data_IF_992936437711
#
_entry.id   IF_992936437711
#
_cell.length_a   1.000
_cell.length_b   1.000
_cell.length_c   1.000
_cell.angle_alpha   90.00
_cell.angle_beta   90.00
_cell.angle_gamma   90.00
#
_symmetry.space_group_name_H-M   'P 1'
#
loop_
_entity.id
_entity.type
_entity.pdbx_description
1 polymer ?
#
# COMPACT_ATOMS: atom_id res chain seq x y z
N UNK A 1 -33.13 -10.81 52.95
CA UNK A 1 -32.95 -11.23 52.10
C UNK A 1 -32.53 -10.45 50.56
N UNK A 2 -32.95 -9.54 50.28
CA UNK A 2 -32.23 -8.68 49.41
C UNK A 2 -30.91 -8.40 48.91
N UNK A 3 -30.14 -7.98 50.30
CA UNK A 3 -28.54 -7.44 50.14
C UNK A 3 -27.72 -9.05 49.93
N UNK A 4 -28.49 -10.32 50.11
CA UNK A 4 -27.47 -11.29 49.47
C UNK A 4 -27.59 -11.49 47.43
N UNK A 5 -28.82 -10.84 47.52
CA UNK A 5 -29.14 -10.92 45.67
C UNK A 5 -28.62 -9.91 45.12
N UNK A 6 -28.24 -8.61 45.33
CA UNK A 6 -27.42 -7.57 45.14
C UNK A 6 -25.84 -8.06 45.09
N UNK A 7 -25.32 -8.42 45.94
CA UNK A 7 -23.85 -9.08 45.73
C UNK A 7 -23.81 -10.44 44.69
N UNK A 8 -25.13 -11.25 45.00
CA UNK A 8 -24.79 -12.06 43.73
C UNK A 8 -24.62 -11.55 42.16
N UNK A 9 -25.47 -10.56 42.39
CA UNK A 9 -25.82 -9.57 40.56
C UNK A 9 -24.21 -8.85 40.76
N UNK A 10 -23.45 -8.37 41.01
CA UNK A 10 -22.37 -7.81 40.83
C UNK A 10 -21.23 -8.23 40.96
N UNK A 11 -21.13 -9.52 41.51
CA UNK A 11 -20.14 -10.70 41.21
C UNK A 11 -20.50 -11.17 39.91
N UNK A 12 -21.66 -10.78 39.82
CA UNK A 12 -22.14 -12.09 37.87
C UNK A 12 -21.74 -10.83 36.67
N UNK A 13 -22.17 -9.51 37.13
CA UNK A 13 -21.88 -8.31 35.97
C UNK A 13 -20.10 -8.44 36.17
N UNK A 14 -19.53 -8.10 37.18
CA UNK A 14 -17.76 -8.86 37.16
C UNK A 14 -17.18 -9.76 35.94
N UNK A 15 -17.72 -11.06 36.55
CA UNK A 15 -17.42 -12.08 35.71
C UNK A 15 -18.24 -11.75 34.10
N UNK A 16 -18.77 -11.18 34.27
CA UNK A 16 -19.78 -11.05 32.68
C UNK A 16 -18.83 -10.75 31.72
N UNK A 17 -18.48 -9.32 32.50
CA UNK A 17 -17.31 -8.30 31.63
C UNK A 17 -16.28 -8.91 31.38
N UNK A 18 -15.49 -9.27 32.75
CA UNK A 18 -14.28 -9.88 32.18
C UNK A 18 -14.07 -11.14 31.10
N UNK A 19 -15.28 -12.07 30.77
CA UNK A 19 -15.83 -12.98 29.93
C UNK A 19 -15.94 -12.02 27.97
N UNK A 20 -16.98 -10.95 28.81
CA UNK A 20 -17.12 -9.98 27.15
C UNK A 20 -15.27 -9.25 27.13
N UNK A 21 -14.33 -9.01 28.46
CA UNK A 21 -13.52 -8.00 27.71
C UNK A 21 -12.36 -9.26 26.75
N UNK A 22 -12.20 -10.06 27.25
CA UNK A 22 -11.72 -11.94 26.92
C UNK A 22 -11.84 -12.03 25.06
N UNK A 23 -13.61 -11.93 25.39
CA UNK A 23 -14.12 -12.41 24.07
C UNK A 23 -14.04 -11.24 23.26
N UNK A 24 -13.58 -10.33 23.13
CA UNK A 24 -13.92 -9.03 22.69
C UNK A 24 -12.38 -8.94 21.95
N UNK A 25 -11.63 -9.05 22.78
CA UNK A 25 -9.99 -9.01 22.60
C UNK A 25 -9.70 -10.66 21.83
N UNK A 26 -10.22 -11.61 21.75
CA UNK A 26 -10.19 -12.95 21.26
C UNK A 26 -10.33 -12.39 20.14
N UNK A 27 -12.01 -12.08 19.74
CA UNK A 27 -13.06 -11.96 18.55
C UNK A 27 -11.91 -10.68 17.05
N UNK A 28 -10.98 -10.16 18.17
CA UNK A 28 -10.62 -8.61 17.62
C UNK A 28 -8.94 -9.20 16.95
N UNK A 29 -8.54 -10.13 17.95
CA UNK A 29 -7.18 -10.81 17.18
C UNK A 29 -7.72 -11.56 16.06
N UNK A 30 -8.16 -12.56 16.18
CA UNK A 30 -8.62 -13.68 15.34
C UNK A 30 -9.11 -13.19 13.90
N UNK A 31 -10.05 -11.61 13.98
CA UNK A 31 -9.95 -11.01 12.73
C UNK A 31 -8.61 -10.57 12.33
N UNK A 32 -8.14 -9.89 13.31
CA UNK A 32 -6.93 -9.32 12.72
C UNK A 32 -5.78 -10.08 12.21
N UNK A 33 -5.50 -11.82 12.83
CA UNK A 33 -4.74 -12.96 12.31
C UNK A 33 -5.38 -13.07 10.99
N UNK A 34 -6.40 -13.43 10.89
CA UNK A 34 -7.04 -13.80 9.28
C UNK A 34 -6.95 -12.70 8.26
N UNK A 35 -6.68 -11.10 8.71
CA UNK A 35 -6.53 -10.40 8.02
C UNK A 35 -5.33 -10.20 7.36
N UNK A 36 -4.05 -10.83 8.28
CA UNK A 36 -2.44 -10.84 8.03
C UNK A 36 -2.91 -11.93 7.45
N UNK A 37 -2.79 -13.33 7.55
CA UNK A 37 -3.00 -14.32 6.63
C UNK A 37 -3.84 -14.34 5.45
N UNK A 38 -4.83 -13.47 5.14
CA UNK A 38 -5.36 -13.43 4.18
C UNK A 38 -4.07 -12.66 2.74
N UNK A 39 -3.56 -11.31 3.82
CA UNK A 39 -2.64 -10.54 3.02
C UNK A 39 -1.20 -10.78 2.40
N UNK A 40 -0.99 -12.27 3.29
CA UNK A 40 0.53 -13.15 2.45
C UNK A 40 -0.05 -13.95 1.65
N UNK A 41 -1.30 -14.61 1.40
CA UNK A 41 -1.31 -15.27 0.40
C UNK A 41 -1.56 -14.56 -0.88
N UNK A 42 -2.37 -13.80 -0.42
CA UNK A 42 -2.88 -12.16 -1.48
C UNK A 42 -1.49 -11.43 -2.06
N UNK A 43 -0.96 -11.56 -1.79
CA UNK A 43 0.37 -10.94 -1.91
C UNK A 43 1.03 -11.02 -3.03
N UNK A 44 0.99 -12.21 -3.97
CA UNK A 44 1.79 -12.39 -5.47
C UNK A 44 0.71 -11.70 -6.35
N UNK A 45 -0.84 -11.67 -5.99
CA UNK A 45 -1.70 -11.61 -6.59
C UNK A 45 -1.68 -10.29 -6.93
N UNK A 46 -1.67 -9.57 -5.52
CA UNK A 46 -1.46 -7.83 -5.61
C UNK A 46 -0.27 -7.28 -6.46
N UNK A 47 0.78 -7.79 -5.92
CA UNK A 47 1.99 -7.52 -6.92
C UNK A 47 1.74 -7.15 -8.36
N UNK A 48 0.94 -8.11 -8.73
CA UNK A 48 0.59 -8.60 -10.28
C UNK A 48 -0.01 -7.02 -10.52
N UNK A 49 -1.16 -7.10 -9.94
CA UNK A 49 -2.42 -6.42 -10.30
C UNK A 49 -1.73 -4.73 -10.11
N UNK A 50 -0.80 -4.75 -9.03
CA UNK A 50 -0.46 -2.97 -8.96
C UNK A 50 0.21 -2.70 -10.32
N UNK A 51 1.44 -3.62 -10.21
CA UNK A 51 2.47 -3.91 -11.16
C UNK A 51 1.68 -3.38 -12.87
N UNK A 52 0.76 -4.44 -13.32
CA UNK A 52 0.02 -4.36 -14.23
C UNK A 52 -0.70 -2.83 -14.33
N UNK A 53 -1.36 -2.27 -13.69
CA UNK A 53 -1.89 -0.84 -13.55
C UNK A 53 -1.02 0.01 -13.48
N UNK A 54 0.24 -0.12 -12.53
CA UNK A 54 0.97 1.11 -13.01
C UNK A 54 1.47 1.42 -14.31
N UNK A 55 2.30 0.24 -15.25
CA UNK A 55 2.15 -0.22 -16.24
C UNK A 55 1.82 0.25 -17.07
N UNK A 56 -0.09 0.46 -17.14
CA UNK A 56 -1.13 0.77 -18.14
C UNK A 56 -1.31 2.32 -17.92
N UNK A 57 -0.91 2.89 -16.55
CA UNK A 57 -1.18 4.23 -16.45
C UNK A 57 0.54 4.83 -17.14
N UNK A 58 1.28 4.11 -16.75
CA UNK A 58 2.88 4.96 -17.16
C UNK A 58 2.47 5.14 -18.81
N UNK A 59 1.81 3.88 -19.09
CA UNK A 59 2.30 4.11 -20.94
C UNK A 59 0.92 4.72 -22.04
N UNK A 60 0.21 5.06 -20.99
CA UNK A 60 -0.98 6.02 -21.46
C UNK A 60 -1.03 7.45 -21.62
N UNK A 61 0.04 7.86 -20.07
CA UNK A 61 0.48 8.84 -19.92
C UNK A 61 1.38 9.53 -20.78
N UNK A 62 0.62 10.47 -21.81
CA UNK A 62 2.05 11.44 -22.91
C UNK A 62 3.13 11.99 -22.08
N UNK A 63 2.79 12.43 -20.97
CA UNK A 63 3.91 13.12 -20.36
C UNK A 63 5.57 12.37 -20.14
N UNK A 64 5.06 10.82 -19.63
CA UNK A 64 5.90 10.33 -19.39
C UNK A 64 7.66 9.52 -19.89
N UNK A 65 7.52 10.62 -21.02
CA UNK A 65 8.98 10.26 -21.68
C UNK A 65 9.26 8.97 -21.87
N UNK A 66 8.70 7.75 -22.24
CA UNK A 66 9.04 6.48 -22.35
C UNK A 66 9.49 6.39 -23.77
N UNK A 67 11.02 5.72 -23.44
CA UNK A 67 12.00 6.15 -24.71
C UNK A 67 11.45 5.04 -25.92
N UNK A 68 11.60 5.24 -27.03
CA UNK A 68 11.04 4.22 -28.21
C UNK A 68 11.43 3.08 -27.78
N UNK A 69 12.96 3.13 -27.70
CA UNK A 69 13.76 1.79 -27.47
C UNK A 69 12.68 0.85 -25.80
N UNK A 70 12.30 1.48 -25.12
CA UNK A 70 11.83 0.55 -24.35
C UNK A 70 10.41 0.02 -25.16
N UNK A 71 9.79 1.17 -25.76
CA UNK A 71 8.01 0.57 -25.90
C UNK A 71 8.61 -0.99 -26.95
N UNK A 72 9.74 -1.06 -27.66
CA UNK A 72 9.88 -2.11 -28.54
C UNK A 72 10.31 -3.47 -27.42
N UNK A 73 11.23 -2.78 -26.75
CA UNK A 73 11.50 -4.02 -25.58
C UNK A 73 10.39 -4.66 -24.88
N UNK A 74 9.73 -3.72 -24.60
CA UNK A 74 8.29 -4.15 -24.21
C UNK A 74 7.49 -5.02 -24.96
N UNK A 75 7.13 -5.15 -26.45
CA UNK A 75 6.88 -5.66 -27.43
C UNK A 75 7.23 -6.88 -27.34
N UNK A 76 8.69 -7.63 -27.42
CA UNK A 76 9.21 -8.63 -27.60
C UNK A 76 9.07 -9.00 -26.20
N UNK A 77 9.35 -8.68 -24.77
CA UNK A 77 8.84 -9.26 -23.95
C UNK A 77 7.15 -9.36 -23.96
N UNK A 78 6.23 -9.01 -24.14
CA UNK A 78 5.00 -9.33 -24.52
C UNK A 78 4.64 -10.93 -25.09
N UNK A 79 5.51 -10.90 -25.96
CA UNK A 79 5.22 -12.24 -26.90
C UNK A 79 6.49 -13.34 -26.04
N UNK A 80 6.96 -13.13 -25.46
CA UNK A 80 8.10 -13.99 -25.03
C UNK A 80 7.29 -14.89 -23.98
N UNK A 81 6.38 -14.34 -22.84
CA UNK A 81 5.66 -15.30 -21.47
C UNK A 81 4.69 -15.54 -21.61
N UNK A 82 4.62 -17.13 -21.54
CA UNK A 82 3.46 -17.66 -21.58
C UNK A 82 2.33 -17.61 -20.91
N UNK A 83 2.81 -17.09 -19.05
CA UNK A 83 2.07 -16.74 -17.80
C UNK A 83 2.25 -15.26 -17.81
N UNK A 84 0.88 -15.24 -17.57
CA UNK A 84 0.53 -13.34 -17.39
C UNK A 84 1.37 -12.67 -16.17
N UNK A 85 1.70 -13.63 -15.33
CA UNK A 85 2.41 -13.05 -13.96
C UNK A 85 3.90 -12.39 -14.35
N UNK A 86 4.42 -13.51 -14.76
CA UNK A 86 6.00 -13.76 -15.49
C UNK A 86 5.84 -12.79 -16.33
N UNK A 87 4.84 -12.27 -17.18
CA UNK A 87 4.99 -11.33 -18.33
C UNK A 87 5.33 -9.83 -17.25
N UNK A 88 3.79 -9.71 -16.61
CA UNK A 88 4.02 -8.21 -16.11
C UNK A 88 4.96 -8.05 -15.18
N UNK A 89 5.52 -8.84 -14.27
CA UNK A 89 6.90 -8.92 -14.14
C UNK A 89 7.94 -8.05 -14.46
N UNK A 90 8.34 -8.94 -15.67
CA UNK A 90 9.43 -8.75 -17.02
C UNK A 90 8.93 -7.32 -17.23
N UNK A 91 8.30 -7.08 -17.53
CA UNK A 91 7.72 -5.56 -18.35
C UNK A 91 8.00 -4.64 -17.03
N UNK A 92 7.31 -4.79 -16.21
CA UNK A 92 7.29 -3.35 -15.08
C UNK A 92 8.93 -3.32 -14.71
N UNK A 93 10.02 -4.31 -14.84
CA UNK A 93 11.34 -4.02 -14.34
C UNK A 93 12.09 -3.50 -15.97
N UNK A 94 11.49 -3.48 -16.91
CA UNK A 94 12.05 -2.73 -18.25
C UNK A 94 11.31 -1.52 -17.88
N UNK A 95 9.96 -1.29 -17.56
CA UNK A 95 9.78 0.12 -17.45
C UNK A 95 10.07 1.46 -16.40
N UNK A 96 10.46 0.40 -14.79
CA UNK A 96 11.31 1.06 -13.86
C UNK A 96 13.00 1.16 -13.91
N UNK A 97 13.23 0.57 -15.46
CA UNK A 97 14.93 0.76 -15.45
C UNK A 97 15.15 2.20 -16.13
N UNK A 98 13.69 2.06 -17.33
CA UNK A 98 14.08 3.58 -18.30
C UNK A 98 13.61 4.73 -17.17
N UNK A 99 14.14 4.61 -16.04
CA UNK A 99 13.75 5.89 -15.15
C UNK A 99 12.47 6.77 -15.35
N UNK A 100 11.15 6.30 -15.70
CA UNK A 100 9.99 6.56 -16.12
C UNK A 100 9.90 7.94 -14.36
N UNK A 101 9.23 9.29 -14.80
CA UNK A 101 9.27 10.18 -13.65
C UNK A 101 7.95 10.71 -13.67
N UNK A 102 7.11 10.40 -12.62
CA UNK A 102 5.92 11.12 -12.35
C UNK A 102 5.66 11.87 -11.66
N UNK A 103 5.13 13.22 -12.17
CA UNK A 103 4.84 14.15 -11.43
C UNK A 103 3.34 14.26 -10.35
N UNK A 104 3.55 14.99 -9.16
CA UNK A 104 2.60 15.15 -8.35
C UNK A 104 1.12 15.14 -9.18
N UNK A 105 0.96 16.49 -10.36
CA UNK A 105 -0.60 16.15 -11.22
C UNK A 105 -0.46 15.12 -11.79
N UNK A 106 0.03 14.68 -12.26
CA UNK A 106 0.22 12.95 -13.01
C UNK A 106 -0.17 12.13 -12.40
N UNK A 107 0.24 11.63 -10.69
CA UNK A 107 -0.22 10.88 -9.94
C UNK A 107 -1.17 11.36 -9.68
N UNK A 108 -1.89 12.37 -9.32
CA UNK A 108 -2.98 12.86 -9.03
C UNK A 108 -4.62 12.31 -9.51
N UNK A 109 -3.84 12.66 -10.98
CA UNK A 109 -4.93 12.01 -12.40
C UNK A 109 -4.79 10.60 -12.05
N UNK A 110 -3.94 9.64 -11.66
CA UNK A 110 -4.10 8.38 -11.99
C UNK A 110 -5.13 7.96 -10.81
N UNK A 111 -5.12 8.47 -9.77
CA UNK A 111 -5.50 8.46 -8.18
C UNK A 111 -7.82 9.05 -8.87
N UNK A 112 -7.55 9.28 -9.77
CA UNK A 112 -9.11 9.52 -10.46
C UNK A 112 -9.46 8.24 -11.10
N UNK A 113 -8.64 7.04 -11.81
CA UNK A 113 -9.05 6.44 -12.45
C UNK A 113 -9.82 5.41 -11.70
N UNK A 114 -10.95 4.92 -12.58
CA UNK A 114 -11.64 3.50 -11.31
C UNK A 114 -11.01 2.36 -11.27
N UNK A 115 -10.13 2.04 -12.61
CA UNK A 115 -9.33 0.80 -12.76
C UNK A 115 -8.29 0.63 -11.50
N UNK A 116 -7.75 1.79 -11.29
CA UNK A 116 -6.87 2.05 -10.21
C UNK A 116 -7.03 1.87 -9.01
N UNK A 117 -8.02 2.70 -8.57
CA UNK A 117 -8.77 3.09 -7.30
C UNK A 117 -9.51 1.27 -6.96
N UNK A 118 -9.75 0.84 -8.25
CA UNK A 118 -10.22 -0.62 -7.64
C UNK A 118 -9.35 -1.36 -7.03
N UNK A 119 -8.15 -1.33 -7.83
CA UNK A 119 -6.82 -2.41 -7.30
C UNK A 119 -6.14 -1.70 -5.68
N UNK A 120 -6.48 -0.35 -5.72
CA UNK A 120 -5.92 -0.37 -3.94
C UNK A 120 -7.07 -0.16 -3.19
N UNK A 121 -8.56 -0.55 -3.55
CA UNK A 121 -9.28 -0.86 -2.70
C UNK A 121 -9.36 -2.20 -2.29
N UNK A 122 -8.92 -3.35 -2.99
CA UNK A 122 -8.65 -4.48 -3.17
C UNK A 122 -7.15 -4.87 -2.40
N UNK A 123 -6.15 -3.88 -2.67
CA UNK A 123 -5.12 -4.07 -1.71
C UNK A 123 -5.06 -3.00 -0.37
N UNK A 124 -6.37 -3.02 0.17
CA UNK A 124 -7.00 -2.22 1.31
C UNK A 124 -5.81 -1.02 1.48
N UNK A 125 -5.50 -0.22 0.37
CA UNK A 125 -5.12 1.27 0.50
C UNK A 125 -5.96 2.08 0.80
N UNK A 126 -5.79 3.17 1.84
CA UNK A 126 -7.61 3.84 1.68
C UNK A 126 -6.74 4.93 0.88
N UNK A 127 -7.47 5.60 0.41
CA UNK A 127 -7.49 7.19 -1.13
C UNK A 127 -8.70 8.43 -0.05
N UNK A 128 -8.57 8.17 0.73
CA UNK A 128 -9.47 9.74 1.39
C UNK A 128 -8.62 10.61 1.06
N UNK A 129 -7.16 10.19 1.30
CA UNK A 129 -6.24 11.30 1.55
C UNK A 129 -5.56 11.40 0.06
N UNK A 130 -5.82 10.91 -1.21
CA UNK A 130 -4.87 11.43 -2.37
C UNK A 130 -3.69 12.55 -2.03
N UNK A 131 -4.05 13.49 -1.88
CA UNK A 131 -2.55 14.52 -1.36
C UNK A 131 -1.69 13.97 -0.77
N UNK A 132 -1.92 13.40 0.63
CA UNK A 132 -0.92 12.92 1.08
C UNK A 132 -0.80 11.59 1.26
N UNK A 133 -1.47 10.82 -0.18
CA UNK A 133 -0.26 9.31 -0.87
C UNK A 133 0.87 9.95 -1.36
N UNK A 134 0.92 11.32 -2.13
CA UNK A 134 2.03 11.33 -2.89
C UNK A 134 2.94 12.05 -1.80
N UNK A 135 2.76 12.65 -1.05
CA UNK A 135 3.41 13.47 0.14
C UNK A 135 4.13 12.08 0.50
N UNK A 136 3.90 10.84 1.52
CA UNK A 136 4.01 9.91 1.41
C UNK A 136 5.06 9.00 0.86
N UNK A 137 4.89 9.03 -0.27
CA UNK A 137 5.65 8.47 -1.39
C UNK A 137 6.67 9.02 -1.85
N UNK A 138 6.51 10.45 -2.22
CA UNK A 138 8.12 11.24 -1.94
C UNK A 138 8.37 11.94 -0.42
N UNK A 139 9.33 10.68 -0.41
CA UNK A 139 9.91 10.47 1.02
C UNK A 139 11.40 11.64 0.97
N UNK A 140 11.60 11.29 0.18
CA UNK A 140 12.83 12.50 -0.34
C UNK A 140 12.81 13.98 -0.80
N UNK A 141 11.06 14.04 -0.82
CA UNK A 141 10.61 15.71 -1.34
C UNK A 141 11.26 16.14 -2.60
N UNK A 142 11.69 15.05 -3.68
CA UNK A 142 11.94 15.83 -5.18
C UNK A 142 11.38 16.27 -5.54
N UNK A 143 9.62 15.90 -5.32
CA UNK A 143 8.33 16.75 -5.97
C UNK A 143 8.38 15.86 -7.27
N UNK A 144 8.88 14.43 -7.63
CA UNK A 144 8.30 13.46 -8.53
C UNK A 144 8.50 12.11 -7.91
N UNK A 145 7.71 11.20 -8.25
CA UNK A 145 7.71 9.75 -8.22
C UNK A 145 8.26 8.68 -9.56
N UNK A 146 9.54 7.83 -9.01
CA UNK A 146 9.87 6.71 -9.84
C UNK A 146 8.42 5.88 -9.62
N UNK A 147 8.68 4.65 -10.64
CA UNK A 147 7.35 3.91 -10.42
C UNK A 147 7.80 2.82 -9.76
N UNK A 148 9.33 2.67 -9.26
CA UNK A 148 9.38 1.91 -7.83
C UNK A 148 9.24 2.21 -6.97
N UNK A 149 9.28 3.91 -6.57
CA UNK A 149 8.70 4.43 -5.13
C UNK A 149 7.23 4.32 -5.00
N UNK A 150 6.54 4.40 -6.23
CA UNK A 150 4.92 3.90 -5.94
C UNK A 150 5.15 2.88 -5.97
N UNK A 151 5.34 1.48 -6.56
CA UNK A 151 5.31 0.61 -6.17
C UNK A 151 5.17 0.14 -4.95
N UNK A 152 6.36 -0.08 -4.64
CA UNK A 152 7.38 -0.12 -3.14
C UNK A 152 5.95 0.72 -1.79
N UNK A 153 6.12 2.43 -2.36
CA UNK A 153 5.45 2.62 -1.27
C UNK A 153 3.59 2.36 -0.94
N UNK A 154 3.03 1.91 -2.24
CA UNK A 154 1.81 1.41 -2.19
C UNK A 154 1.81 -0.24 -1.29
N UNK A 155 2.73 -1.03 -1.74
CA UNK A 155 3.13 -2.03 -1.26
C UNK A 155 3.28 -2.11 0.53
N UNK A 156 3.85 -1.14 0.85
CA UNK A 156 3.58 -0.74 2.22
C UNK A 156 2.67 0.10 3.10
N UNK A 157 2.00 0.61 2.23
CA UNK A 157 0.74 1.00 2.40
C UNK A 157 -0.35 0.26 2.72
N UNK A 158 -0.04 -0.97 1.84
CA UNK A 158 -0.96 -2.20 1.87
C UNK A 158 -1.10 -2.61 3.36
N UNK A 159 -2.14 -3.05 3.73
CA UNK A 159 -2.61 -3.20 5.21
C UNK A 159 -3.58 -3.00 6.23
N UNK A 160 -4.23 -2.72 7.34
CA UNK A 160 -4.55 -2.06 8.39
C UNK A 160 -4.13 -0.66 8.33
N UNK A 161 -5.02 0.62 8.37
CA UNK A 161 -5.07 1.85 8.56
C UNK A 161 -3.91 1.56 9.48
N UNK A 162 -3.47 1.25 10.50
CA UNK A 162 -2.66 1.53 11.56
C UNK A 162 -1.02 1.68 11.28
N UNK A 163 -0.90 0.61 9.77
CA UNK A 163 0.33 0.29 9.18
C UNK A 163 0.48 1.53 8.21
N UNK A 164 -0.35 2.14 8.04
CA UNK A 164 -0.07 3.36 6.69
C UNK A 164 0.28 4.72 7.73
N UNK A 165 -0.13 4.85 8.97
CA UNK A 165 0.46 6.18 9.47
C UNK A 165 1.86 5.81 10.16
N UNK A 166 1.80 5.00 10.68
CA UNK A 166 2.97 3.95 10.86
C UNK A 166 4.22 3.99 9.68
N UNK A 167 4.04 3.63 8.44
CA UNK A 167 5.23 3.58 7.70
C UNK A 167 5.38 5.27 7.05
N UNK A 168 4.01 5.69 7.47
CA UNK A 168 4.45 7.39 6.99
C UNK A 168 5.06 8.24 8.13
N UNK A 169 4.66 7.82 9.36
CA UNK A 169 5.48 8.09 10.36
C UNK A 169 7.12 7.92 10.09
N UNK A 170 7.83 6.42 10.02
CA UNK A 170 8.96 6.07 9.36
C UNK A 170 9.60 6.18 8.26
N UNK A 171 8.52 6.98 7.29
CA UNK A 171 9.07 7.33 6.17
C UNK A 171 9.88 9.02 6.42
N UNK A 172 8.88 9.77 7.25
CA UNK A 172 9.30 11.16 7.61
C UNK A 172 10.19 10.91 8.66
N UNK A 173 10.49 9.91 9.47
CA UNK A 173 11.64 9.91 10.56
C UNK A 173 12.81 9.75 9.78
N UNK A 174 12.92 8.72 8.79
CA UNK A 174 14.13 8.66 8.17
C UNK A 174 14.80 9.74 7.14
N UNK A 175 13.88 10.55 6.77
CA UNK A 175 14.02 11.48 6.35
C UNK A 175 14.55 13.04 7.39
N UNK A 176 13.96 12.86 8.30
CA UNK A 176 14.66 13.55 9.85
C UNK A 176 16.02 13.01 9.87
N UNK A 177 16.10 11.95 10.05
CA UNK A 177 17.45 11.29 10.11
C UNK A 177 19.04 11.57 9.48
N UNK A 178 18.05 11.61 8.14
CA UNK A 178 19.37 12.17 6.76
C UNK A 178 19.24 13.77 6.86
N UNK A 179 18.59 14.27 7.19
CA UNK A 179 19.11 15.72 8.01
C UNK A 179 20.05 15.89 8.71
N UNK A 180 19.41 15.36 9.82
CA UNK A 180 20.55 15.29 11.12
C UNK A 180 21.77 14.75 10.72
N UNK A 181 21.95 13.92 10.03
CA UNK A 181 23.19 13.33 9.64
C UNK A 181 24.10 14.31 8.73
N UNK A 182 23.21 14.63 7.68
CA UNK A 182 24.08 15.53 6.69
C UNK A 182 24.67 16.95 7.41
N UNK A 183 23.79 17.49 8.68
CA UNK A 183 24.32 18.45 9.27
C UNK A 183 24.97 18.11 10.25
N UNK A 184 25.72 17.12 10.57
CA UNK A 184 26.92 16.39 11.19
C UNK A 184 28.37 16.17 10.26
N UNK A 185 28.39 16.32 9.29
CA UNK A 185 29.60 16.59 8.56
C UNK A 185 29.39 18.01 8.33
#
# INVERSE_FOLDING_TARGET
>A
MQWKLLGKLENFLKVFNLIMAIFLENVMMNQMQRKLTGIDNTANKMEVNIKEELMRLALRSRSNGVPEETEKELKVLSESFQRKDARVRAMFEVLASAQVVITKPAFISWLKDKQFIAVLKEADIETANQAGIFECLDADMSGWLTLNEIYNGLMRLRGPVAKSEIVGFCLRLRHVAQIVHGMSD
#
